data_IF_631561289218
#
_entry.id   IF_631561289218
#
_cell.length_a   1.000
_cell.length_b   1.000
_cell.length_c   1.000
_cell.angle_alpha   90.00
_cell.angle_beta   90.00
_cell.angle_gamma   90.00
#
_symmetry.space_group_name_H-M   'P 1'
#
loop_
_entity.id
_entity.type
_entity.pdbx_description
1 polymer ?
#
# COMPACT_ATOMS: atom_id res chain seq x y z
N UNK A 1 12.11 -41.70 3.74
CA UNK A 1 12.00 -41.24 4.53
C UNK A 1 11.03 -39.81 3.91
N UNK A 2 10.18 -39.63 3.89
CA UNK A 2 9.93 -38.08 3.17
C UNK A 2 10.46 -37.22 3.48
N UNK A 3 11.40 -36.70 2.56
CA UNK A 3 12.03 -35.54 2.76
C UNK A 3 11.79 -34.02 3.19
N UNK A 4 11.04 -33.70 4.24
CA UNK A 4 10.70 -32.86 5.31
C UNK A 4 11.02 -31.60 4.58
N UNK A 5 10.21 -30.74 4.01
CA UNK A 5 10.93 -29.10 3.78
C UNK A 5 11.55 -28.33 4.72
N UNK A 6 12.37 -27.69 4.42
CA UNK A 6 12.68 -26.76 5.49
C UNK A 6 12.26 -25.23 4.71
N UNK A 7 11.87 -24.64 5.74
CA UNK A 7 11.05 -23.15 5.44
C UNK A 7 12.07 -22.15 6.22
N UNK A 8 12.29 -21.21 5.23
CA UNK A 8 13.47 -19.82 5.88
C UNK A 8 12.31 -19.07 6.06
N UNK A 9 12.06 -18.98 7.07
CA UNK A 9 11.12 -17.38 7.57
C UNK A 9 11.91 -16.40 8.55
N UNK A 10 12.01 -15.14 7.58
CA UNK A 10 12.59 -14.13 7.81
C UNK A 10 12.27 -13.26 8.39
N UNK A 11 10.68 -13.59 9.09
CA UNK A 11 10.07 -12.74 10.18
C UNK A 11 9.02 -13.66 10.88
N UNK A 12 8.67 -13.33 12.29
CA UNK A 12 7.78 -14.43 12.58
C UNK A 12 6.44 -13.77 11.93
N UNK A 13 5.18 -14.16 12.31
CA UNK A 13 4.09 -14.01 11.48
C UNK A 13 2.86 -15.24 12.40
N UNK A 14 2.34 -14.38 12.12
CA UNK A 14 1.05 -15.06 13.35
C UNK A 14 -0.21 -15.71 12.22
N UNK A 15 0.69 -17.00 12.15
CA UNK A 15 -0.07 -18.13 11.79
C UNK A 15 -0.08 -19.65 12.51
N UNK A 16 -1.48 -19.77 12.74
CA UNK A 16 -1.29 -20.87 13.47
C UNK A 16 -1.22 -22.52 12.79
N UNK A 17 -1.38 -22.44 11.27
CA UNK A 17 -1.30 -23.06 10.10
C UNK A 17 -0.02 -23.66 10.32
N UNK A 18 1.03 -22.56 10.58
CA UNK A 18 2.68 -22.69 10.53
C UNK A 18 2.54 -23.68 11.79
N UNK A 19 2.25 -22.97 12.91
CA UNK A 19 2.36 -23.73 13.91
C UNK A 19 1.88 -25.34 14.14
N UNK A 20 0.94 -25.34 13.88
CA UNK A 20 0.31 -26.44 13.73
C UNK A 20 1.07 -27.53 12.89
N UNK A 21 1.67 -27.15 11.33
CA UNK A 21 2.66 -27.83 10.52
C UNK A 21 3.94 -27.90 11.26
N UNK A 22 4.45 -26.97 11.99
CA UNK A 22 5.56 -27.30 12.59
C UNK A 22 5.67 -28.40 14.08
N UNK A 23 4.36 -28.56 14.94
CA UNK A 23 4.12 -29.14 15.79
C UNK A 23 4.10 -30.59 15.51
N UNK A 24 3.60 -30.67 14.13
CA UNK A 24 3.02 -32.37 13.27
C UNK A 24 4.38 -32.56 12.62
N UNK A 25 5.77 -31.87 13.16
CA UNK A 25 6.76 -32.57 12.11
C UNK A 25 6.57 -32.21 10.62
N UNK A 26 5.88 -31.72 10.09
CA UNK A 26 5.28 -31.72 8.84
C UNK A 26 5.98 -30.86 7.89
N UNK A 27 7.00 -29.97 8.65
CA UNK A 27 7.75 -28.77 7.93
C UNK A 27 9.05 -28.62 8.48
N UNK A 28 10.30 -28.19 8.88
CA UNK A 28 11.02 -27.43 9.86
C UNK A 28 11.45 -26.01 9.14
N UNK A 29 11.67 -25.20 10.31
CA UNK A 29 11.57 -23.86 10.10
C UNK A 29 13.05 -23.52 10.47
N UNK A 30 13.85 -22.84 9.63
CA UNK A 30 14.92 -21.95 9.88
C UNK A 30 14.40 -20.62 10.77
N UNK A 31 14.24 -20.09 11.60
CA UNK A 31 13.29 -19.20 12.06
C UNK A 31 14.60 -17.93 12.60
N UNK A 32 14.02 -16.76 12.04
CA UNK A 32 14.69 -15.59 12.75
C UNK A 32 13.84 -14.87 13.66
N UNK A 33 14.00 -14.72 15.07
CA UNK A 33 12.98 -14.22 16.34
C UNK A 33 13.35 -12.68 16.70
N UNK A 34 14.06 -12.18 15.90
CA UNK A 34 14.56 -11.02 15.99
C UNK A 34 13.14 -9.52 15.17
N UNK A 35 12.40 -9.11 15.57
CA UNK A 35 11.72 -8.01 15.57
C UNK A 35 13.10 -6.76 13.96
N UNK A 36 12.80 -7.08 13.47
CA UNK A 36 13.61 -6.48 12.44
C UNK A 36 13.87 -6.98 10.76
N UNK A 37 13.82 -6.28 9.92
CA UNK A 37 14.28 -7.01 8.48
C UNK A 37 15.29 -8.36 8.58
N UNK A 38 15.37 -9.20 7.95
CA UNK A 38 16.52 -10.23 7.70
C UNK A 38 17.38 -9.58 7.06
N UNK A 39 18.73 -9.88 8.00
CA UNK A 39 19.95 -9.51 6.87
C UNK A 39 20.01 -9.83 6.10
N UNK A 40 21.04 -9.39 4.57
CA UNK A 40 20.87 -9.85 3.68
C UNK A 40 22.37 -11.21 3.91
N UNK A 41 22.89 -11.46 4.02
CA UNK A 41 23.84 -12.35 4.50
C UNK A 41 23.01 -13.64 5.14
N UNK A 42 22.43 -13.24 6.24
CA UNK A 42 21.75 -14.25 6.85
C UNK A 42 20.69 -14.85 6.18
N UNK A 43 20.28 -14.13 5.11
CA UNK A 43 19.08 -14.68 4.14
C UNK A 43 20.12 -15.71 3.09
N UNK A 44 20.85 -15.57 2.50
CA UNK A 44 21.98 -15.75 1.33
C UNK A 44 22.82 -17.25 2.48
N UNK A 45 22.83 -17.09 3.60
CA UNK A 45 23.46 -18.19 4.21
C UNK A 45 22.74 -19.46 4.50
N UNK A 46 21.01 -19.49 4.56
CA UNK A 46 19.97 -19.61 5.02
C UNK A 46 19.59 -20.65 3.76
N UNK A 47 19.28 -19.74 3.28
CA UNK A 47 18.28 -20.43 1.54
C UNK A 47 19.07 -21.40 0.63
N UNK A 48 20.07 -21.54 1.13
CA UNK A 48 20.73 -22.57 -0.02
C UNK A 48 20.35 -24.02 0.56
N UNK A 49 19.76 -23.72 1.76
CA UNK A 49 19.31 -25.14 2.52
C UNK A 49 17.70 -25.38 2.47
N UNK A 50 16.98 -24.30 1.72
CA UNK A 50 15.54 -24.09 2.19
C UNK A 50 15.02 -24.54 1.10
N UNK A 51 13.72 -25.24 1.42
CA UNK A 51 13.28 -25.65 0.09
C UNK A 51 12.18 -24.81 -0.58
N UNK A 52 11.77 -23.27 0.52
CA UNK A 52 10.75 -22.51 0.51
C UNK A 52 11.32 -21.45 1.25
N UNK A 53 11.25 -20.11 0.89
CA UNK A 53 11.26 -19.14 2.41
C UNK A 53 10.10 -18.04 2.21
N UNK A 54 9.64 -18.08 3.45
CA UNK A 54 8.53 -16.75 3.56
C UNK A 54 9.64 -15.37 3.71
N UNK A 55 8.71 -14.37 3.23
CA UNK A 55 9.42 -13.45 3.31
C UNK A 55 8.68 -11.93 3.48
N UNK A 56 8.75 -11.15 4.14
CA UNK A 56 8.14 -9.81 3.66
C UNK A 56 8.49 -8.40 2.75
N UNK A 57 7.86 -7.10 3.15
CA UNK A 57 8.49 -6.32 1.50
C UNK A 57 9.96 -5.86 2.02
N UNK A 58 10.15 -5.77 3.30
CA UNK A 58 11.86 -5.28 3.76
C UNK A 58 12.82 -6.25 3.39
N UNK A 59 12.36 -7.55 3.11
CA UNK A 59 13.40 -8.70 2.44
C UNK A 59 13.53 -8.70 0.67
N UNK A 60 14.86 -7.70 0.50
CA UNK A 60 14.49 -7.78 -0.94
C UNK A 60 14.97 -8.93 -2.10
N UNK A 61 14.66 -9.54 -2.28
CA UNK A 61 14.90 -11.30 -3.20
C UNK A 61 15.68 -10.48 -4.64
N UNK A 62 16.75 -10.34 -5.01
CA UNK A 62 17.46 -10.24 -6.05
C UNK A 62 17.57 -11.72 -6.52
N UNK A 63 18.14 -11.53 -8.10
CA UNK A 63 18.35 -12.81 -8.64
C UNK A 63 19.50 -13.41 -7.94
N UNK A 64 20.50 -13.17 -7.83
CA UNK A 64 21.84 -13.59 -6.50
C UNK A 64 21.50 -14.17 -5.14
N UNK A 65 20.39 -13.66 -4.85
CA UNK A 65 19.85 -14.49 -3.45
C UNK A 65 18.66 -15.57 -4.16
N UNK A 66 18.03 -15.26 -5.12
CA UNK A 66 17.32 -16.60 -5.38
C UNK A 66 18.26 -17.71 -6.55
N UNK A 67 19.46 -17.47 -6.86
CA UNK A 67 20.45 -18.08 -7.46
C UNK A 67 20.95 -19.46 -6.27
N UNK A 68 21.34 -18.29 -5.05
CA UNK A 68 22.02 -19.16 -3.94
C UNK A 68 21.04 -19.93 -3.37
N UNK A 69 19.72 -20.01 -3.57
CA UNK A 69 18.56 -21.15 -3.32
C UNK A 69 18.55 -22.13 -3.89
N UNK A 70 19.61 -22.87 -3.81
CA UNK A 70 19.38 -24.24 -4.83
C UNK A 70 18.36 -25.14 -4.98
N UNK A 71 17.87 -25.76 -3.90
CA UNK A 71 16.38 -26.61 -3.24
C UNK A 71 15.05 -25.82 -3.75
N UNK A 72 15.31 -24.15 -3.59
CA UNK A 72 14.35 -23.32 -3.52
C UNK A 72 12.98 -24.01 -4.51
N UNK A 73 12.18 -23.89 -4.32
CA UNK A 73 10.32 -24.33 -4.99
C UNK A 73 9.63 -23.12 -5.10
N UNK A 74 9.59 -22.46 -3.48
CA UNK A 74 8.42 -21.58 -3.42
C UNK A 74 9.22 -20.76 -2.28
N UNK A 75 9.15 -19.24 -3.02
CA UNK A 75 8.94 -17.88 -3.01
C UNK A 75 7.10 -17.44 -2.69
N UNK A 76 6.89 -17.35 -0.77
CA UNK A 76 5.58 -16.44 -0.27
C UNK A 76 6.15 -15.24 0.33
N UNK A 77 5.73 -13.99 -0.49
CA UNK A 77 5.69 -13.31 0.72
C UNK A 77 4.69 -12.78 1.03
N UNK A 78 4.67 -11.69 2.35
CA UNK A 78 2.97 -11.20 2.88
C UNK A 78 3.13 -9.58 2.57
N UNK A 79 2.81 -10.06 1.11
CA UNK A 79 2.72 -8.61 0.23
C UNK A 79 1.75 -9.12 -0.59
N UNK A 80 0.95 -8.00 -1.42
CA UNK A 80 0.36 -7.57 -2.64
C UNK A 80 1.53 -7.45 -3.55
N UNK A 81 2.41 -6.19 -3.53
CA UNK A 81 3.33 -5.88 -4.34
C UNK A 81 4.40 -7.24 -4.59
N UNK A 82 5.31 -7.23 -5.34
CA UNK A 82 6.06 -7.82 -5.54
C UNK A 82 7.71 -7.05 -6.29
N UNK A 83 7.82 -5.57 -5.89
CA UNK A 83 8.64 -4.78 -6.29
C UNK A 83 10.04 -5.18 -5.59
N UNK A 84 10.03 -6.16 -4.65
CA UNK A 84 11.17 -5.91 -3.75
C UNK A 84 11.67 -7.50 -3.93
N UNK A 85 11.30 -8.16 -4.94
CA UNK A 85 11.31 -9.50 -6.08
C UNK A 85 11.77 -9.65 -7.39
N UNK A 86 12.78 -10.39 -7.75
CA UNK A 86 13.46 -10.81 -8.76
C UNK A 86 12.30 -11.37 -9.63
N UNK A 87 10.82 -11.21 -10.34
CA UNK A 87 10.47 -12.27 -10.90
C UNK A 87 10.60 -12.70 -12.05
N UNK A 88 11.72 -12.32 -12.59
CA UNK A 88 12.31 -12.73 -13.93
C UNK A 88 12.80 -13.93 -13.35
N UNK A 89 13.49 -13.77 -12.30
CA UNK A 89 14.66 -15.04 -11.95
C UNK A 89 13.74 -16.27 -11.15
N UNK A 90 12.58 -16.03 -10.44
CA UNK A 90 11.61 -16.69 -9.89
C UNK A 90 11.23 -17.94 -11.82
N UNK A 91 10.78 -16.53 -12.08
CA UNK A 91 10.15 -17.37 -13.49
C UNK A 91 11.39 -18.14 -14.13
N UNK A 92 12.44 -17.74 -14.71
CA UNK A 92 13.52 -18.88 -15.40
C UNK A 92 13.79 -20.26 -14.28
N UNK A 93 13.69 -20.09 -12.97
CA UNK A 93 13.46 -21.30 -12.17
C UNK A 93 12.11 -22.10 -11.85
N UNK A 94 11.34 -21.65 -12.74
CA UNK A 94 10.26 -22.30 -11.89
C UNK A 94 9.43 -22.55 -10.74
N UNK A 95 10.58 -21.00 -10.12
CA UNK A 95 9.89 -21.31 -8.63
C UNK A 95 8.26 -20.59 -8.47
N UNK A 96 7.60 -21.61 -7.72
CA UNK A 96 6.12 -20.65 -7.45
C UNK A 96 6.49 -19.48 -6.62
N UNK A 97 5.71 -18.37 -6.68
CA UNK A 97 5.35 -17.34 -5.87
C UNK A 97 3.78 -16.96 -5.34
N UNK A 98 3.89 -17.10 -4.39
CA UNK A 98 2.72 -16.77 -3.80
C UNK A 98 2.90 -15.34 -2.89
N UNK A 99 1.31 -14.38 -3.01
CA UNK A 99 1.36 -13.15 -2.82
C UNK A 99 0.22 -12.93 -1.77
N UNK A 100 -0.42 -12.19 -1.68
CA UNK A 100 -1.92 -12.17 -0.31
C UNK A 100 -2.41 -11.06 -1.10
N UNK A 101 -3.16 -11.16 -2.10
CA UNK A 101 -4.15 -10.65 -2.75
C UNK A 101 -5.45 -10.68 -1.97
N UNK A 102 -6.43 -9.62 -1.93
CA UNK A 102 -7.89 -9.90 -1.30
C UNK A 102 -8.31 -9.94 0.24
N UNK A 103 -7.10 -10.15 0.72
CA UNK A 103 -7.17 -10.51 2.08
C UNK A 103 -7.12 -9.12 3.15
N UNK A 104 -6.56 -8.37 2.47
CA UNK A 104 -5.88 -6.95 2.71
C UNK A 104 -6.43 -5.81 2.03
N UNK A 105 -7.53 -5.81 1.27
CA UNK A 105 -8.22 -4.34 0.96
C UNK A 105 -8.68 -3.64 1.47
N UNK A 106 -9.61 -4.38 2.56
CA UNK A 106 -10.28 -3.70 3.51
C UNK A 106 -9.44 -3.20 4.41
N UNK A 107 -8.53 -3.39 5.03
CA UNK A 107 -7.49 -2.68 5.80
C UNK A 107 -7.22 -1.45 4.75
N UNK A 108 -6.73 -1.67 3.99
CA UNK A 108 -5.91 -0.53 3.22
C UNK A 108 -6.74 0.81 2.98
N UNK A 109 -7.98 -0.17 2.42
CA UNK A 109 -9.42 1.01 2.14
C UNK A 109 -9.75 1.93 3.38
N UNK A 110 -10.45 1.60 4.48
CA UNK A 110 -10.14 1.92 5.62
C UNK A 110 -9.04 3.17 5.90
N UNK A 111 -7.87 2.27 5.88
CA UNK A 111 -6.45 3.65 6.28
C UNK A 111 -6.58 4.49 4.89
N UNK A 112 -6.81 4.39 3.69
CA UNK A 112 -7.18 5.07 3.13
C UNK A 112 -7.76 6.20 2.76
N UNK A 113 -9.14 6.03 3.43
CA UNK A 113 -10.36 6.86 3.79
C UNK A 113 -9.97 7.46 4.82
N UNK A 114 -9.38 7.16 5.68
CA UNK A 114 -8.99 7.98 6.91
C UNK A 114 -7.87 8.88 6.50
N UNK A 115 -6.99 8.06 6.06
CA UNK A 115 -6.06 9.40 5.88
C UNK A 115 -6.28 10.55 4.54
N UNK A 116 -7.43 10.35 3.96
CA UNK A 116 -7.70 11.17 3.08
C UNK A 116 -8.99 12.19 4.27
N UNK A 117 -9.45 11.78 4.76
CA UNK A 117 -10.47 12.75 5.66
C UNK A 117 -9.65 13.35 6.17
N UNK A 118 -8.88 13.12 7.03
CA UNK A 118 -7.47 13.50 8.25
C UNK A 118 -6.26 14.72 7.86
N UNK A 119 -6.31 14.00 6.26
CA UNK A 119 -5.31 15.22 5.55
C UNK A 119 -6.46 16.37 4.90
N UNK A 120 -7.59 16.21 4.54
CA UNK A 120 -8.76 17.56 4.22
C UNK A 120 -8.86 18.40 5.14
N UNK A 121 -8.74 17.58 6.91
CA UNK A 121 -9.10 18.32 7.66
C UNK A 121 -8.09 18.47 8.15
N UNK A 122 -7.12 19.07 8.21
CA UNK A 122 -5.73 19.10 8.86
C UNK A 122 -5.57 18.82 10.59
N UNK A 123 -5.98 17.41 10.01
CA UNK A 123 -5.88 16.74 11.68
C UNK A 123 -4.35 16.48 12.47
N UNK A 124 -3.18 16.26 11.37
CA UNK A 124 -1.75 16.49 11.59
C UNK A 124 -1.70 17.52 12.67
N UNK A 125 -1.99 18.76 11.48
CA UNK A 125 -1.88 19.87 12.72
C UNK A 125 -2.35 20.60 13.94
N UNK A 126 -4.11 20.35 14.01
CA UNK A 126 -4.86 20.29 15.12
C UNK A 126 -4.45 19.62 16.14
N UNK A 127 -4.12 18.08 16.00
CA UNK A 127 -4.05 17.50 17.20
C UNK A 127 -2.37 17.57 17.45
N UNK A 128 -1.80 17.92 16.68
CA UNK A 128 -0.39 18.81 17.32
C UNK A 128 -0.67 19.64 18.13
N UNK A 129 -0.95 20.58 18.22
CA UNK A 129 -1.89 21.59 19.05
C UNK A 129 -2.21 21.50 20.30
N UNK A 130 -2.99 20.51 20.16
CA UNK A 130 -3.47 19.82 21.64
C UNK A 130 -2.33 19.42 22.41
N UNK A 131 -1.18 18.00 21.60
CA UNK A 131 0.21 18.04 21.93
C UNK A 131 0.90 18.58 22.48
N UNK A 132 1.08 19.56 22.31
CA UNK A 132 2.16 21.00 22.63
C UNK A 132 1.39 21.73 23.40
N UNK A 133 0.04 21.67 24.23
CA UNK A 133 -0.67 22.23 24.92
C UNK A 133 -0.88 23.86 24.46
N UNK A 134 -0.79 23.66 23.32
CA UNK A 134 -1.56 25.38 22.93
C UNK A 134 -2.47 25.44 22.46
N UNK A 135 -3.73 24.76 22.96
CA UNK A 135 -5.31 24.62 22.52
C UNK A 135 -5.65 25.55 23.56
N UNK A 136 -5.57 26.86 24.58
CA UNK A 136 -5.43 27.64 25.15
C UNK A 136 -5.71 28.85 24.06
N UNK A 137 -4.29 28.83 23.33
CA UNK A 137 -4.29 30.01 22.67
C UNK A 137 -4.80 29.79 21.12
N UNK A 138 -5.50 28.39 20.74
CA UNK A 138 -6.32 28.54 19.56
C UNK A 138 -7.79 27.97 20.05
N UNK A 139 -8.70 28.61 20.70
CA UNK A 139 -10.06 28.30 21.25
C UNK A 139 -10.64 27.61 20.03
N UNK A 140 -11.94 27.04 19.89
CA UNK A 140 -12.77 27.44 18.96
C UNK A 140 -12.65 28.91 18.51
N UNK A 141 -12.99 29.10 16.71
CA UNK A 141 -13.18 29.70 16.06
C UNK A 141 -14.01 29.40 14.84
N UNK A 142 -14.39 30.31 14.09
CA UNK A 142 -15.17 29.96 12.87
C UNK A 142 -14.35 29.46 11.95
N UNK A 143 -13.46 29.42 11.67
CA UNK A 143 -12.68 28.97 10.53
C UNK A 143 -10.90 28.25 11.37
N UNK A 144 -11.03 28.27 12.90
CA UNK A 144 -9.97 27.26 13.36
C UNK A 144 -10.01 25.85 12.68
N UNK A 145 -8.92 25.53 11.92
CA UNK A 145 -8.40 24.49 11.80
C UNK A 145 -9.27 24.06 10.45
N UNK A 146 -10.24 24.84 9.85
CA UNK A 146 -11.34 24.22 8.85
C UNK A 146 -10.21 23.60 7.25
N UNK A 147 -10.87 23.03 6.84
CA UNK A 147 -10.90 22.04 5.70
C UNK A 147 -11.75 21.57 4.84
N UNK A 148 -12.05 21.40 3.55
CA UNK A 148 -12.97 21.41 2.67
C UNK A 148 -13.52 19.77 3.35
N UNK A 149 -15.30 19.73 2.85
CA UNK A 149 -15.61 18.36 3.17
C UNK A 149 -15.41 17.61 1.53
N UNK A 150 -15.39 16.15 1.70
CA UNK A 150 -15.70 15.43 0.76
C UNK A 150 -16.78 15.35 -0.24
N UNK A 151 -17.77 15.48 0.39
CA UNK A 151 -19.11 15.77 -0.31
C UNK A 151 -18.91 16.87 -1.29
N UNK A 152 -19.63 16.23 -2.57
CA UNK A 152 -19.31 16.80 -4.00
C UNK A 152 -18.54 17.38 -4.78
N UNK A 153 -17.12 16.45 -4.19
CA UNK A 153 -15.56 16.68 -4.41
C UNK A 153 -15.72 15.74 -5.71
N UNK A 154 -14.61 15.62 -6.63
CA UNK A 154 -14.65 15.02 -7.85
C UNK A 154 -12.53 13.92 -7.04
N UNK A 155 -12.97 13.11 -7.12
CA UNK A 155 -12.58 12.14 -6.46
C UNK A 155 -11.27 11.03 -7.69
N UNK A 156 -10.14 11.50 -7.76
CA UNK A 156 -9.16 10.89 -8.92
C UNK A 156 -8.60 9.81 -8.16
N UNK A 157 -8.71 8.60 -9.06
CA UNK A 157 -7.80 6.83 -8.96
C UNK A 157 -6.73 7.24 -9.89
N UNK A 158 -5.54 7.31 -9.67
CA UNK A 158 -4.61 6.24 -10.30
C UNK A 158 -4.06 5.10 -10.24
N UNK A 159 -4.74 4.34 -10.79
CA UNK A 159 -5.01 3.21 -10.60
C UNK A 159 -6.18 2.28 -10.15
N UNK A 160 -7.06 1.45 -10.60
CA UNK A 160 -8.54 1.21 -10.26
C UNK A 160 -8.51 -0.57 -10.17
N UNK A 161 -7.25 -0.72 -9.29
CA UNK A 161 -7.86 -2.11 -9.10
C UNK A 161 -8.85 -2.38 -7.73
N UNK A 162 -8.62 -3.91 -7.03
CA UNK A 162 -9.71 -4.47 -6.00
C UNK A 162 -9.50 -3.29 -4.67
N UNK A 163 -8.02 -2.78 -4.55
CA UNK A 163 -7.68 -1.84 -2.95
C UNK A 163 -8.77 -0.54 -3.82
N UNK A 164 -8.90 0.32 -4.85
CA UNK A 164 -8.84 1.16 -5.32
C UNK A 164 -10.88 1.57 -5.23
N UNK A 165 -11.16 -0.24 -5.66
CA UNK A 165 -12.49 -0.02 -6.09
C UNK A 165 -13.30 0.04 -4.37
N UNK A 166 -12.86 -0.92 -3.86
CA UNK A 166 -12.68 -1.02 -2.16
C UNK A 166 -13.18 0.61 -1.72
N UNK A 167 -11.78 1.36 -1.66
CA UNK A 167 -12.01 2.91 -1.43
C UNK A 167 -12.87 3.80 -1.66
N UNK A 168 -13.24 3.69 -3.57
CA UNK A 168 -14.41 4.17 -3.82
C UNK A 168 -15.62 3.56 -3.74
N UNK A 169 -15.85 2.63 -3.35
CA UNK A 169 -17.29 1.58 -2.51
C UNK A 169 -17.41 3.02 -0.87
N UNK A 170 -16.64 2.88 -0.35
CA UNK A 170 -16.38 3.54 0.79
C UNK A 170 -17.19 4.60 0.70
N UNK A 171 -16.50 5.53 -0.27
CA UNK A 171 -16.10 6.98 -0.60
C UNK A 171 -17.47 7.12 -0.91
N UNK A 172 -18.44 6.36 -1.34
CA UNK A 172 -19.78 6.50 -1.83
C UNK A 172 -20.69 7.69 -1.38
N UNK A 173 -20.46 6.82 0.27
CA UNK A 173 -21.49 7.59 0.87
C UNK A 173 -21.35 8.70 1.90
N UNK A 174 -20.32 9.26 1.20
CA UNK A 174 -19.56 10.56 1.82
C UNK A 174 -19.99 11.46 0.30
N UNK A 175 -21.10 10.92 -0.60
CA UNK A 175 -21.57 11.87 -2.06
C UNK A 175 -20.51 12.75 -2.47
N UNK A 176 -19.57 11.87 -3.20
CA UNK A 176 -18.92 12.84 -4.10
C UNK A 176 -19.73 12.99 -4.99
N UNK A 177 -19.08 14.16 -5.95
CA UNK A 177 -20.12 15.15 -6.70
C UNK A 177 -18.99 13.77 -8.20
N UNK A 178 -18.02 12.99 -8.36
CA UNK A 178 -17.70 12.45 -9.61
C UNK A 178 -16.43 11.33 -8.86
N UNK A 179 -16.73 10.39 -9.55
CA UNK A 179 -15.18 9.70 -9.62
C UNK A 179 -14.63 9.46 -10.91
N UNK A 180 -13.27 9.45 -10.96
CA UNK A 180 -12.21 9.48 -12.09
C UNK A 180 -11.71 8.75 -11.86
N UNK A 181 -10.89 7.55 -13.08
CA UNK A 181 -9.92 6.58 -12.54
C UNK A 181 -9.26 6.65 -13.96
N UNK A 182 -7.74 6.58 -14.05
CA UNK A 182 -7.17 5.75 -14.55
C UNK A 182 -6.58 3.99 -14.53
N UNK A 183 -6.26 3.45 -15.61
CA UNK A 183 -5.58 1.88 -15.42
C UNK A 183 -4.78 1.72 -16.55
N UNK A 184 -3.78 0.94 -16.68
CA UNK A 184 -2.85 0.58 -17.57
C UNK A 184 -3.71 -0.10 -18.93
N UNK A 185 -4.93 -0.46 -18.60
CA UNK A 185 -5.58 -1.23 -19.79
C UNK A 185 -7.38 -0.29 -19.46
N UNK A 186 -7.02 1.21 -20.42
CA UNK A 186 -8.63 1.70 -20.34
C UNK A 186 -9.71 0.73 -20.99
N UNK A 187 -10.85 1.47 -20.03
CA UNK A 187 -11.86 0.85 -20.84
C UNK A 187 -13.16 1.53 -19.75
N UNK A 188 -14.05 1.57 -20.55
CA UNK A 188 -15.26 2.65 -20.73
C UNK A 188 -16.12 1.90 -19.47
N UNK A 189 -16.42 2.77 -18.10
CA UNK A 189 -17.11 2.30 -16.80
C UNK A 189 -18.41 1.22 -16.87
N UNK A 190 -18.22 0.09 -16.64
CA UNK A 190 -19.19 -0.64 -16.65
C UNK A 190 -19.56 -1.59 -15.20
N UNK A 191 -20.60 -0.88 -14.13
CA UNK A 191 -20.88 -1.67 -12.98
C UNK A 191 -21.05 -3.34 -13.29
N UNK A 192 -21.87 -3.52 -14.13
CA UNK A 192 -21.84 -5.15 -14.42
C UNK A 192 -20.87 -5.73 -14.63
N UNK A 193 -19.83 -5.50 -15.66
CA UNK A 193 -18.12 -6.02 -16.21
C UNK A 193 -17.88 -7.05 -14.17
N UNK A 194 -16.80 -7.61 -14.65
CA UNK A 194 -16.15 -8.73 -13.77
C UNK A 194 -15.28 -8.10 -13.11
N UNK A 195 -14.55 -6.68 -14.06
CA UNK A 195 -13.62 -5.99 -13.53
C UNK A 195 -14.13 -4.84 -12.68
N UNK A 196 -15.27 -4.63 -12.18
CA UNK A 196 -15.73 -3.66 -10.79
C UNK A 196 -16.75 -4.69 -10.10
N UNK A 197 -16.08 -5.76 -10.01
CA UNK A 197 -16.78 -6.27 -8.62
C UNK A 197 -16.64 -6.17 -7.73
N UNK A 198 -15.70 -5.65 -6.94
CA UNK A 198 -15.71 -5.05 -5.52
C UNK A 198 -16.05 -3.70 -5.35
N UNK A 199 -16.45 -3.09 -6.16
CA UNK A 199 -17.08 -1.74 -6.57
C UNK A 199 -18.67 -2.31 -6.18
N UNK A 200 -19.39 -3.29 -7.15
CA UNK A 200 -20.51 -3.71 -7.49
C UNK A 200 -21.25 -4.46 -5.97
N UNK A 201 -20.14 -4.90 -5.70
CA UNK A 201 -20.65 -5.85 -3.75
C UNK A 201 -21.05 -5.20 -3.16
N UNK A 202 -20.84 -3.64 -3.27
CA UNK A 202 -20.92 -2.89 -2.34
C UNK A 202 -21.53 -1.42 -2.68
N UNK A 203 -21.59 -1.14 -3.70
CA UNK A 203 -22.55 0.28 -4.35
C UNK A 203 -24.05 -0.38 -4.64
N UNK A 204 -24.49 -0.45 -3.20
CA UNK A 204 -26.02 -0.87 -3.35
C UNK A 204 -27.14 0.56 -3.30
N UNK A 205 -26.02 2.07 -3.45
CA UNK A 205 -26.51 3.22 -2.48
C UNK A 205 -26.41 3.96 -3.25
N UNK A 206 -25.60 4.48 -4.76
CA UNK A 206 -26.02 5.40 -5.29
C UNK A 206 -25.74 5.37 -6.91
N UNK A 207 -27.08 5.70 -7.27
CA UNK A 207 -27.21 5.29 -8.86
C UNK A 207 -27.33 7.18 -9.27
N UNK A 208 -26.49 7.89 -8.73
CA UNK A 208 -26.12 9.21 -9.50
C UNK A 208 -25.09 9.57 -9.85
N UNK A 209 -23.92 9.43 -8.91
CA UNK A 209 -22.47 9.23 -8.96
C UNK A 209 -21.59 9.07 -10.25
N UNK A 210 -21.48 9.90 -11.38
CA UNK A 210 -20.58 9.31 -12.17
C UNK A 210 -19.33 9.24 -11.73
N UNK A 211 -18.91 7.91 -12.12
CA UNK A 211 -18.21 6.86 -12.49
C UNK A 211 -17.04 6.75 -13.92
N UNK A 212 -16.18 7.68 -14.03
CA UNK A 212 -15.38 7.56 -15.26
C UNK A 212 -14.57 6.98 -15.50
N UNK A 213 -13.61 6.16 -16.38
CA UNK A 213 -12.26 6.26 -17.06
C UNK A 213 -11.93 7.62 -17.53
N UNK A 214 -10.84 8.11 -17.54
CA UNK A 214 -10.38 9.47 -18.04
C UNK A 214 -8.82 8.78 -18.81
N UNK A 215 -9.04 9.93 -20.01
CA UNK A 215 -7.60 8.98 -20.95
C UNK A 215 -6.35 8.86 -20.54
N UNK A 216 -5.80 9.99 -19.49
CA UNK A 216 -4.77 10.45 -19.31
C UNK A 216 -4.50 11.05 -17.82
N UNK A 217 -3.26 10.88 -17.59
CA UNK A 217 -3.45 11.12 -15.89
C UNK A 217 -3.02 12.47 -15.59
N UNK A 218 -3.22 13.58 -17.08
CA UNK A 218 -3.14 15.37 -17.24
C UNK A 218 -4.54 15.76 -16.87
N UNK A 219 -5.19 15.13 -17.63
CA UNK A 219 -6.78 15.16 -17.47
C UNK A 219 -7.67 14.51 -15.98
N UNK A 220 -7.21 13.44 -15.01
CA UNK A 220 -7.24 13.01 -13.95
C UNK A 220 -6.86 14.19 -13.01
N UNK A 221 -5.83 14.55 -13.00
CA UNK A 221 -4.96 16.00 -12.48
C UNK A 221 -5.72 17.22 -12.31
N UNK A 222 -6.06 17.45 -13.85
CA UNK A 222 -7.27 18.88 -13.63
C UNK A 222 -8.34 18.20 -12.74
N UNK A 223 -8.97 17.56 -13.51
CA UNK A 223 -10.30 17.48 -12.75
C UNK A 223 -10.61 16.93 -10.80
N UNK A 224 -9.57 16.55 -10.84
CA UNK A 224 -9.66 15.95 -8.87
C UNK A 224 -9.59 17.00 -8.23
N UNK A 225 -10.27 16.82 -6.96
CA UNK A 225 -10.21 17.69 -5.88
C UNK A 225 -9.18 16.75 -4.75
N UNK A 226 -9.46 15.38 -5.05
CA UNK A 226 -8.75 14.25 -4.24
C UNK A 226 -7.58 13.01 -5.42
N UNK A 227 -6.59 13.36 -4.95
CA UNK A 227 -5.70 12.11 -6.03
C UNK A 227 -5.58 10.68 -5.05
N UNK A 228 -5.84 9.87 -5.28
CA UNK A 228 -5.63 8.72 -4.28
C UNK A 228 -4.83 7.92 -5.68
N UNK A 229 -3.34 7.73 -5.23
CA UNK A 229 -2.50 6.54 -5.62
C UNK A 229 -2.64 5.39 -5.21
N UNK A 230 -3.10 4.46 -6.52
CA UNK A 230 -3.19 2.74 -6.01
C UNK A 230 -2.78 2.10 -6.76
N UNK A 231 -1.90 2.25 -7.70
CA UNK A 231 -1.17 1.57 -8.56
C UNK A 231 0.16 0.69 -8.58
N UNK A 232 0.07 -0.13 -8.76
CA UNK A 232 2.06 -0.67 -8.13
C UNK A 232 2.97 -0.18 -8.98
N UNK A 233 3.79 -0.40 -8.40
CA UNK A 233 5.61 0.40 -8.80
C UNK A 233 6.00 -0.55 -9.74
N UNK A 234 6.61 0.02 -10.54
CA UNK A 234 7.38 -0.82 -11.73
C UNK A 234 8.33 0.45 -12.29
N UNK A 235 8.99 -0.16 -13.45
CA UNK A 235 9.79 1.40 -14.40
C UNK A 235 8.86 2.44 -14.56
N UNK A 236 7.83 2.26 -14.92
CA UNK A 236 7.19 3.17 -15.89
C UNK A 236 5.63 3.58 -15.00
N UNK A 237 5.59 3.61 -13.38
CA UNK A 237 5.21 4.29 -12.22
C UNK A 237 5.83 4.65 -11.80
N UNK A 238 7.08 4.62 -11.54
CA UNK A 238 8.46 5.34 -11.02
C UNK A 238 7.98 6.92 -11.48
N UNK A 239 7.29 7.94 -10.02
CA UNK A 239 7.67 8.94 -10.17
C UNK A 239 6.55 9.41 -11.54
N UNK A 240 5.63 8.68 -11.17
CA UNK A 240 4.33 9.02 -11.78
C UNK A 240 3.42 10.10 -11.22
N UNK A 241 3.56 10.26 -10.34
CA UNK A 241 3.46 11.65 -9.61
C UNK A 241 4.69 12.76 -9.43
N UNK A 242 4.58 12.92 -10.65
CA UNK A 242 5.83 14.03 -11.45
C UNK A 242 5.42 15.79 -10.91
N UNK A 243 6.64 16.44 -11.01
CA UNK A 243 6.27 17.67 -11.11
C UNK A 243 5.34 18.26 -11.99
N UNK A 244 5.29 17.47 -12.92
CA UNK A 244 3.86 17.93 -14.17
C UNK A 244 2.97 17.35 -13.61
N UNK A 245 2.61 16.57 -13.23
CA UNK A 245 1.47 16.14 -12.43
C UNK A 245 1.07 17.24 -11.64
N UNK A 246 1.69 17.34 -10.22
CA UNK A 246 1.74 18.44 -9.37
C UNK A 246 0.93 19.49 -9.82
N UNK A 247 1.80 20.14 -11.04
CA UNK A 247 1.47 21.33 -11.33
C UNK A 247 -0.19 21.57 -11.90
N UNK A 248 -0.39 20.07 -12.46
CA UNK A 248 -2.15 20.22 -13.35
C UNK A 248 -2.83 19.83 -12.61
N UNK A 249 -2.45 19.72 -11.25
CA UNK A 249 -3.78 19.62 -10.00
C UNK A 249 -4.05 21.42 -9.34
N UNK A 250 -5.21 21.00 -9.29
CA UNK A 250 -5.73 22.12 -8.46
C UNK A 250 -5.01 22.69 -7.46
N UNK A 251 -5.28 23.86 -7.27
CA UNK A 251 -4.67 24.27 -5.85
C UNK A 251 -5.12 23.99 -4.62
N UNK A 252 -6.45 23.71 -4.70
CA UNK A 252 -7.03 23.49 -3.44
C UNK A 252 -6.94 21.52 -3.21
N UNK A 253 -6.32 20.82 -3.84
CA UNK A 253 -6.60 19.55 -4.12
C UNK A 253 -5.62 18.90 -3.48
N UNK A 254 -5.87 17.48 -2.81
CA UNK A 254 -5.07 16.84 -1.76
C UNK A 254 -4.30 15.75 -2.74
N UNK A 255 -3.24 15.19 -2.44
CA UNK A 255 -2.30 14.05 -2.69
C UNK A 255 -2.64 12.85 -1.55
N UNK A 256 -3.18 11.53 -1.92
CA UNK A 256 -2.97 10.36 -1.11
C UNK A 256 -2.68 9.55 -1.48
N UNK A 257 -1.23 8.87 -0.92
CA UNK A 257 -0.28 7.32 -1.61
C UNK A 257 -0.35 6.67 -0.62
N UNK A 258 -1.11 5.72 -0.52
CA UNK A 258 -1.38 4.01 -0.10
C UNK A 258 -0.50 2.99 -0.83
N UNK A 259 0.25 3.35 -2.28
CA UNK A 259 0.67 2.19 -2.57
C UNK A 259 1.92 1.63 -2.07
N UNK A 260 3.07 2.66 -2.74
CA UNK A 260 4.17 2.83 -3.05
C UNK A 260 4.85 4.41 -2.84
N UNK A 261 6.24 4.60 -1.94
CA UNK A 261 6.60 5.69 -1.90
C UNK A 261 7.07 6.41 -3.16
N UNK A 262 8.18 5.47 -4.22
CA UNK A 262 8.54 5.83 -5.34
C UNK A 262 7.65 5.87 -6.59
N UNK A 263 6.15 5.61 -6.33
CA UNK A 263 5.15 6.59 -7.33
C UNK A 263 5.26 7.88 -7.44
N UNK A 264 5.74 8.20 -6.10
CA UNK A 264 5.90 10.02 -6.12
C UNK A 264 6.94 10.55 -6.05
N UNK A 265 7.27 11.23 -6.81
CA UNK A 265 8.88 12.39 -6.58
C UNK A 265 8.42 12.96 -5.23
N UNK A 266 9.13 12.43 -4.09
CA UNK A 266 8.98 13.17 -2.84
C UNK A 266 9.62 14.48 -3.27
N UNK A 267 10.64 15.08 -3.63
CA UNK A 267 11.28 16.65 -4.04
C UNK A 267 10.44 17.33 -4.53
N UNK A 268 9.60 16.74 -5.81
CA UNK A 268 8.40 17.40 -6.38
C UNK A 268 7.27 17.78 -5.69
N UNK A 269 6.96 16.57 -4.77
CA UNK A 269 5.72 16.78 -3.67
C UNK A 269 6.39 17.91 -2.60
N UNK A 270 7.50 17.72 -2.44
CA UNK A 270 7.74 18.68 -1.12
C UNK A 270 7.69 20.34 -1.76
N UNK A 271 8.26 20.66 -2.74
CA UNK A 271 8.03 21.87 -3.59
C UNK A 271 7.07 22.22 -3.76
N UNK A 272 5.97 21.33 -3.96
CA UNK A 272 4.46 21.64 -4.08
C UNK A 272 3.55 22.19 -3.35
N UNK A 273 3.85 21.12 -1.76
CA UNK A 273 3.36 21.81 -0.89
C UNK A 273 3.68 23.12 0.07
N UNK A 274 5.50 23.04 0.11
CA UNK A 274 5.81 24.55 0.50
C UNK A 274 5.24 25.47 -0.20
N UNK A 275 5.17 25.92 -1.70
CA UNK A 275 4.60 27.06 -2.42
C UNK A 275 3.10 26.83 -2.50
N UNK A 276 2.90 26.60 -1.56
CA UNK A 276 0.89 26.28 -1.42
C UNK A 276 0.25 25.75 -3.13
N UNK A 277 1.18 25.08 -4.28
CA UNK A 277 0.52 24.46 -5.47
C UNK A 277 -0.51 23.76 -5.54
N UNK A 278 -0.44 22.69 -4.31
CA UNK A 278 -1.67 21.72 -4.07
C UNK A 278 -1.69 22.12 -2.32
N UNK A 279 -3.17 21.76 -1.65
CA UNK A 279 -3.71 21.78 -0.43
C UNK A 279 -2.51 20.93 0.53
N UNK A 280 -2.38 19.85 0.27
CA UNK A 280 -1.66 19.22 1.55
C UNK A 280 -2.18 17.81 0.72
N UNK A 281 -0.97 16.72 1.51
CA UNK A 281 -1.11 15.49 1.23
C UNK A 281 -1.20 14.42 2.58
N UNK A 282 -1.67 13.01 2.48
CA UNK A 282 -1.47 12.52 3.28
C UNK A 282 -1.11 10.81 2.63
N UNK A 283 -0.20 10.49 3.16
CA UNK A 283 0.97 9.34 2.82
C UNK A 283 0.90 8.33 3.66
N UNK A 284 1.03 7.61 3.52
CA UNK A 284 1.53 5.96 4.36
C UNK A 284 2.74 5.31 4.27
N UNK A 285 3.17 5.88 2.40
CA UNK A 285 4.13 5.04 2.08
C UNK A 285 5.06 6.39 1.74
N UNK A 286 6.54 6.47 2.24
CA UNK A 286 7.77 7.15 1.46
C UNK A 286 8.79 6.66 0.81
N UNK A 287 8.92 7.56 -0.15
CA UNK A 287 10.56 7.25 -1.26
C UNK A 287 12.06 7.30 -0.40
N UNK A 288 12.66 6.49 0.06
CA UNK A 288 13.40 5.51 1.20
C UNK A 288 12.60 5.21 2.66
N UNK A 289 11.71 4.95 2.30
CA UNK A 289 11.40 3.87 3.61
C UNK A 289 12.19 2.45 3.92
N UNK A 290 11.86 1.91 5.16
CA UNK A 290 11.86 2.86 6.37
C UNK A 290 12.81 3.64 6.73
N UNK A 291 14.06 4.36 5.98
CA UNK A 291 14.85 5.20 6.39
C UNK A 291 14.93 6.41 6.21
N UNK A 292 13.92 7.34 7.02
CA UNK A 292 12.92 8.04 7.00
C UNK A 292 13.87 9.00 7.52
N UNK A 293 14.74 9.96 7.62
CA UNK A 293 15.35 10.91 9.30
C UNK A 293 14.59 12.17 9.68
N UNK A 294 14.45 12.65 10.08
CA UNK A 294 14.48 14.24 11.04
C UNK A 294 14.20 15.17 9.77
N UNK A 295 15.28 15.37 8.80
CA UNK A 295 15.71 16.34 7.90
C UNK A 295 15.78 15.90 6.55
N UNK A 296 14.53 14.77 6.50
CA UNK A 296 13.47 14.41 5.41
C UNK A 296 12.66 15.59 5.01
N UNK A 297 12.26 16.24 3.57
CA UNK A 297 11.67 17.93 3.22
C UNK A 297 10.21 17.50 3.72
N UNK A 298 9.43 16.33 3.52
CA UNK A 298 7.97 16.88 3.99
C UNK A 298 8.09 16.50 5.47
N UNK A 299 8.96 16.07 6.55
CA UNK A 299 9.11 16.48 7.92
C UNK A 299 9.51 17.96 8.07
N UNK A 300 10.03 19.03 7.37
CA UNK A 300 10.46 20.20 7.92
C UNK A 300 9.21 21.08 8.26
N UNK A 301 9.65 22.30 9.30
CA UNK A 301 8.69 23.40 9.07
C UNK A 301 7.58 23.75 7.85
N UNK A 302 8.19 24.14 6.72
CA UNK A 302 7.63 24.52 5.84
C UNK A 302 6.45 23.27 5.01
N UNK A 303 7.01 22.16 5.84
CA UNK A 303 5.74 21.30 4.81
C UNK A 303 4.60 20.26 5.97
N UNK A 304 5.33 20.02 6.97
CA UNK A 304 4.58 19.47 8.15
C UNK A 304 3.79 19.22 8.72
N UNK A 305 2.33 20.99 8.46
CA UNK A 305 1.68 21.39 8.26
C UNK A 305 0.43 20.57 7.33
N UNK A 306 1.04 20.83 6.50
CA UNK A 306 0.09 20.17 4.95
C UNK A 306 0.46 18.95 5.01
N UNK A 307 0.86 17.64 4.83
CA UNK A 307 1.07 16.68 5.48
C UNK A 307 0.45 15.74 6.26
N UNK A 308 0.10 14.99 6.50
CA UNK A 308 0.28 13.74 7.33
C UNK A 308 0.84 12.62 6.72
N UNK A 309 1.71 12.27 7.45
CA UNK A 309 2.78 10.60 7.27
C UNK A 309 2.24 9.51 8.17
N UNK A 310 2.18 8.20 7.75
CA UNK A 310 1.78 7.16 8.59
C UNK A 310 3.29 6.31 8.19
N UNK A 311 3.82 5.23 8.87
CA UNK A 311 4.59 4.11 8.57
C UNK A 311 4.31 3.27 8.20
N UNK A 312 3.76 3.34 6.66
CA UNK A 312 3.37 2.09 5.80
C UNK A 312 2.64 0.95 6.48
N UNK A 313 1.19 1.20 7.53
CA UNK A 313 0.37 0.50 7.91
C UNK A 313 -0.58 0.45 7.46
N UNK A 314 -1.05 0.69 6.23
CA UNK A 314 -2.03 -0.02 5.21
C UNK A 314 -3.06 -1.16 5.31
N UNK A 315 -2.28 -2.33 5.68
CA UNK A 315 -2.70 -3.28 6.07
C UNK A 315 -2.75 -3.87 7.60
N UNK A 316 -2.67 -2.80 8.89
CA UNK A 316 -2.19 -3.16 9.96
C UNK A 316 -3.35 -3.17 10.63
N UNK A 317 -3.98 -4.06 10.59
CA UNK A 317 -5.34 -5.33 11.34
C UNK A 317 -4.92 -6.31 11.91
N UNK A 318 -5.50 -6.74 13.11
CA UNK A 318 -5.10 -7.65 13.28
C UNK A 318 -5.69 -8.79 12.50
N UNK A 319 -6.61 -8.78 11.45
CA UNK A 319 -7.48 -9.30 10.78
C UNK A 319 -7.01 -9.33 9.21
N UNK A 320 -6.62 -8.34 8.66
CA UNK A 320 -5.68 -8.42 7.81
C UNK A 320 -4.73 -9.14 8.17
N UNK A 321 -3.63 -9.06 8.85
CA UNK A 321 -2.61 -9.45 8.79
C UNK A 321 -2.28 -10.64 8.91
N UNK A 322 -3.55 -11.36 10.04
CA UNK A 322 -3.88 -12.67 10.62
C UNK A 322 -3.88 -13.86 9.09
N UNK A 323 -4.95 -13.21 8.48
CA UNK A 323 -5.18 -13.96 7.01
C UNK A 323 -4.13 -13.54 5.71
N UNK A 324 -3.21 -13.01 5.83
CA UNK A 324 -2.59 -12.97 4.87
C UNK A 324 -1.01 -13.99 4.89
N UNK A 325 -0.59 -13.94 6.95
CA UNK A 325 0.33 -14.73 7.65
C UNK A 325 0.02 -16.56 6.40
N UNK A 326 -1.50 -16.61 6.76
CA UNK A 326 -1.96 -18.13 6.74
C UNK A 326 -2.41 -17.94 5.13
N UNK A 327 -2.38 -16.95 4.73
CA UNK A 327 -2.31 -17.21 3.22
C UNK A 327 -0.96 -17.49 2.37
N UNK A 328 0.01 -17.26 3.03
CA UNK A 328 1.55 -17.13 2.69
C UNK A 328 1.87 -18.97 3.20
N UNK A 329 1.65 -19.26 4.17
CA UNK A 329 1.97 -20.41 4.98
C UNK A 329 0.90 -21.50 3.71
N UNK A 330 -0.10 -21.39 3.57
CA UNK A 330 -1.07 -21.94 2.46
C UNK A 330 -0.28 -22.26 1.56
N UNK A 331 0.53 -21.23 0.65
CA UNK A 331 1.31 -21.28 -0.46
C UNK A 331 1.89 -22.57 -0.44
N UNK A 332 2.72 -22.40 0.87
CA UNK A 332 4.46 -23.26 0.86
C UNK A 332 3.78 -24.66 1.43
N UNK A 333 2.73 -24.75 1.86
CA UNK A 333 2.22 -25.86 2.25
C UNK A 333 1.58 -26.80 1.08
N UNK A 334 0.71 -26.02 0.56
CA UNK A 334 0.11 -27.01 -0.98
C UNK A 334 1.42 -27.26 -1.96
N UNK A 335 2.24 -26.11 -2.05
CA UNK A 335 3.33 -26.68 -2.99
C UNK A 335 3.78 -28.20 -2.49
N UNK A 336 4.05 -28.34 -0.98
CA UNK A 336 4.96 -29.92 -0.92
C UNK A 336 3.40 -30.57 -0.16
N UNK A 337 2.09 -30.78 -0.94
CA UNK A 337 1.23 -31.39 -0.55
C UNK A 337 0.80 -31.66 0.66
N UNK A 338 1.04 -30.57 1.54
CA UNK A 338 1.46 -30.81 3.39
C UNK A 338 -0.77 -30.82 3.54
N UNK A 339 -1.24 -31.66 4.53
CA UNK A 339 -2.45 -31.47 4.70
C UNK A 339 -2.32 -31.91 6.22
N UNK A 340 -2.78 -31.00 6.64
CA UNK A 340 -3.07 -30.52 8.15
C UNK A 340 -4.37 -30.92 9.08
#
# INVERSE_FOLDING_TARGET
MSNVPTILLCRDIPSTLLKNAEEKGLIQIIRRSEDGPAPKEWIRSNITNANAIIVTLTEPLSEEMIEAGKKLQVVSTMSVGTDHIDTNAIQKRSIKLGTTPDVLDDAVADLTLLLTLAAMRNLSYASRIVQQGQWSKHPWSPLAFCGPSLRGKTIGFVGFGNIAQTVASLMLMFQPGRILYTTSKPKPFDIQSPDFSRLRERASASSDIEIRNVPDLQQLAKESDVVITLTSLNPSTKHLIDEKFLSSMKRSAYLINTARGPIVDTIALAQALESGQIAGAGLDVLEGEPNISSEHPLLQESCRDRVLILPHIGSATNEARQAMADLCVKHVLDQFSVSL
#
